data_IF_681544770418
#
_entry.id   IF_681544770418
#
_cell.length_a   1.000
_cell.length_b   1.000
_cell.length_c   1.000
_cell.angle_alpha   90.00
_cell.angle_beta   90.00
_cell.angle_gamma   90.00
#
_symmetry.space_group_name_H-M   'P 1'
#
loop_
_entity.id
_entity.type
_entity.pdbx_description
1 polymer ?
#
# COMPACT_ATOMS: atom_id res chain seq x y z
N UNK A 1 -12.56 4.28 -16.82
CA UNK A 1 -12.28 3.04 -16.88
C UNK A 1 -10.70 2.79 -17.19
N UNK A 2 -9.66 2.58 -16.56
CA UNK A 2 -8.15 2.16 -17.29
C UNK A 2 -8.42 1.22 -18.16
N UNK A 3 -7.27 1.23 -19.16
CA UNK A 3 -7.00 0.52 -20.23
C UNK A 3 -6.03 -0.67 -19.69
N UNK A 4 -6.06 -1.74 -20.19
CA UNK A 4 -4.77 -2.25 -20.03
C UNK A 4 -3.01 -2.00 -19.94
N UNK A 5 -3.48 -1.02 -20.75
CA UNK A 5 -2.02 0.00 -21.62
C UNK A 5 -1.27 0.57 -20.13
N UNK A 6 -2.55 1.36 -19.32
CA UNK A 6 -2.37 2.54 -18.03
C UNK A 6 -1.89 1.37 -17.24
N UNK A 7 -2.88 0.08 -16.69
CA UNK A 7 -2.55 -0.61 -16.02
C UNK A 7 -0.59 -1.02 -16.18
N UNK A 8 -0.18 -1.47 -17.14
CA UNK A 8 0.56 -1.80 -17.07
C UNK A 8 1.54 -0.81 -17.20
N UNK A 9 1.80 0.44 -17.33
CA UNK A 9 2.56 1.72 -17.09
C UNK A 9 2.42 1.64 -15.39
N UNK A 10 1.17 1.89 -14.79
CA UNK A 10 2.17 1.59 -13.08
C UNK A 10 2.37 0.30 -12.62
N UNK A 11 2.37 -0.48 -13.35
CA UNK A 11 3.18 -1.55 -12.79
C UNK A 11 5.04 -1.29 -13.57
N UNK A 12 4.83 -1.03 -14.52
CA UNK A 12 7.03 -0.37 -15.17
C UNK A 12 7.02 0.51 -14.15
N UNK A 13 6.04 1.17 -13.54
CA UNK A 13 6.20 2.28 -12.52
C UNK A 13 7.19 2.13 -11.39
N UNK A 14 5.96 0.80 -10.93
CA UNK A 14 6.12 0.26 -9.64
C UNK A 14 7.54 -0.30 -9.58
N UNK A 15 7.83 -1.27 -10.93
CA UNK A 15 9.01 -2.09 -10.84
C UNK A 15 10.31 -1.14 -11.46
N UNK A 16 10.21 0.16 -11.79
CA UNK A 16 11.60 0.71 -12.01
C UNK A 16 11.86 1.56 -10.47
N UNK A 17 10.95 1.56 -9.62
CA UNK A 17 10.94 2.51 -7.90
C UNK A 17 11.42 1.72 -6.68
N UNK A 18 10.76 0.14 -7.19
CA UNK A 18 10.63 -0.27 -5.62
C UNK A 18 10.94 -2.02 -5.70
N UNK A 19 11.23 -2.56 -6.56
CA UNK A 19 11.77 -4.40 -7.34
C UNK A 19 10.36 -4.49 -8.43
N UNK A 20 9.90 -6.01 -8.14
CA UNK A 20 9.38 -6.87 -9.45
C UNK A 20 8.16 -6.77 -8.51
N UNK A 21 7.10 -6.17 -9.20
CA UNK A 21 5.27 -6.04 -8.63
C UNK A 21 5.00 -7.58 -8.58
N UNK A 22 5.09 -8.63 -9.23
CA UNK A 22 4.66 -10.05 -9.43
C UNK A 22 5.21 -10.66 -8.14
N UNK A 23 6.93 -10.85 -8.36
CA UNK A 23 7.42 -11.12 -6.82
C UNK A 23 6.95 -10.59 -5.86
N UNK A 24 6.99 -9.09 -5.52
CA UNK A 24 6.74 -8.75 -3.94
C UNK A 24 5.13 -8.79 -3.94
N UNK A 25 4.01 -8.86 -5.10
CA UNK A 25 2.45 -9.20 -4.65
C UNK A 25 2.37 -10.47 -3.88
N UNK A 26 2.23 -10.43 -2.91
CA UNK A 26 1.67 -11.81 -1.91
C UNK A 26 0.48 -11.71 -2.08
N UNK A 27 -0.01 -13.17 -2.81
CA UNK A 27 -1.77 -13.04 -2.64
C UNK A 27 -2.75 -13.60 -1.58
N UNK A 28 -1.21 -14.16 -1.04
CA UNK A 28 -2.05 -14.87 0.49
C UNK A 28 -2.41 -13.83 1.52
N UNK A 29 -1.35 -12.81 1.32
CA UNK A 29 -1.12 -11.76 2.60
C UNK A 29 -2.23 -10.19 2.01
N UNK A 30 -2.46 -10.11 0.73
CA UNK A 30 -2.93 -9.12 -0.31
C UNK A 30 -4.01 -9.18 -1.85
N UNK A 31 -4.86 -10.33 -0.39
CA UNK A 31 -5.36 -11.12 -2.11
C UNK A 31 -6.18 -9.74 -2.86
N UNK A 32 -6.62 -9.07 -2.58
CA UNK A 32 -7.15 -7.82 -3.43
C UNK A 32 -6.87 -6.76 -3.91
N UNK A 33 -6.59 -6.05 -5.40
CA UNK A 33 -6.22 -4.91 -5.91
C UNK A 33 -7.35 -3.91 -6.39
N UNK A 34 -7.04 -2.84 -6.11
CA UNK A 34 -8.02 -1.63 -6.42
C UNK A 34 -7.35 -1.02 -7.66
N UNK A 35 -7.78 -0.71 -8.86
CA UNK A 35 -7.45 -0.09 -9.90
C UNK A 35 -8.32 1.19 -10.13
N UNK A 36 -7.37 2.31 -10.37
CA UNK A 36 -8.03 3.63 -10.10
C UNK A 36 -8.70 3.66 -11.59
N UNK A 37 -9.33 4.62 -11.91
CA UNK A 37 -9.23 5.21 -13.46
C UNK A 37 -8.47 5.62 -14.67
N UNK A 38 -7.11 5.96 -13.84
CA UNK A 38 -5.74 6.14 -14.63
C UNK A 38 -4.65 4.81 -14.56
N UNK A 39 -5.34 3.57 -14.26
CA UNK A 39 -4.63 2.68 -14.15
C UNK A 39 -3.82 2.62 -12.67
N UNK A 40 -3.48 3.62 -12.16
CA UNK A 40 -2.88 3.53 -10.82
C UNK A 40 -3.82 2.09 -9.85
N UNK A 41 -2.89 1.69 -8.89
CA UNK A 41 -3.09 0.82 -7.88
C UNK A 41 -2.63 0.78 -6.24
N UNK A 42 -3.77 0.39 -5.90
CA UNK A 42 -3.02 -0.69 -4.67
C UNK A 42 -3.22 -2.10 -4.11
N UNK A 43 -2.55 -2.91 -3.74
CA UNK A 43 -2.88 -4.03 -3.63
C UNK A 43 -3.36 -4.33 -1.84
N UNK A 44 -4.39 -4.90 -1.29
CA UNK A 44 -4.73 -4.78 0.20
C UNK A 44 -5.30 -6.04 0.86
N UNK A 45 -4.83 -6.55 2.18
CA UNK A 45 -5.83 -7.30 2.47
C UNK A 45 -6.69 -6.79 4.28
N UNK A 46 -6.99 -8.13 4.73
CA UNK A 46 -7.40 -7.39 5.72
C UNK A 46 -6.23 -8.15 7.23
N UNK A 47 -5.50 -7.54 7.67
CA UNK A 47 -4.73 -7.89 8.92
C UNK A 47 -4.66 -7.71 9.79
N UNK A 48 -5.42 -8.58 11.18
CA UNK A 48 -5.69 -8.00 12.37
C UNK A 48 -7.29 -7.18 12.27
N UNK A 49 -6.66 -5.49 12.67
CA UNK A 49 -7.92 -4.90 12.88
C UNK A 49 -7.29 -3.82 11.56
N UNK A 50 -6.24 -3.95 10.68
CA UNK A 50 -5.95 -3.23 9.80
C UNK A 50 -5.91 -3.49 8.57
N UNK A 51 -6.46 -2.50 7.61
CA UNK A 51 -6.95 -2.47 6.21
C UNK A 51 -4.86 -2.43 5.89
N UNK A 52 -4.23 -3.74 5.52
CA UNK A 52 -3.02 -3.54 5.46
C UNK A 52 -3.28 -3.38 3.47
N UNK A 53 -1.46 -2.91 3.27
CA UNK A 53 -1.43 -2.22 1.61
C UNK A 53 -0.11 -2.75 1.61
N UNK A 54 -0.18 -4.00 0.54
CA UNK A 54 1.16 -4.30 0.20
C UNK A 54 1.74 -3.61 -1.15
N UNK A 55 2.09 -3.90 -2.41
CA UNK A 55 2.64 -2.93 -3.33
C UNK A 55 1.55 -1.97 -3.58
N UNK A 56 1.73 -1.03 -4.09
CA UNK A 56 1.50 0.36 -4.00
C UNK A 56 1.80 1.79 -5.16
N UNK A 57 1.33 1.39 -6.41
CA UNK A 57 1.76 2.42 -7.19
C UNK A 57 0.56 3.35 -7.69
N UNK A 58 0.72 4.62 -6.81
CA UNK A 58 -0.43 5.87 -7.03
C UNK A 58 0.41 6.79 -6.07
N UNK A 59 -0.28 8.54 -6.73
CA UNK A 59 -0.28 9.15 -5.55
C UNK A 59 -0.94 8.84 -3.99
N UNK A 60 -0.36 8.40 -2.69
CA UNK A 60 -0.67 8.01 -1.83
C UNK A 60 -1.92 9.38 -1.38
N UNK A 61 -1.61 10.35 -1.84
CA UNK A 61 -2.56 12.11 -1.43
C UNK A 61 -4.13 11.30 -1.67
N UNK A 62 -4.13 10.58 -3.34
CA UNK A 62 -5.55 9.86 -3.67
C UNK A 62 -5.26 8.95 -3.35
N UNK A 63 -4.92 8.05 -2.94
CA UNK A 63 -5.43 6.65 -2.24
C UNK A 63 -5.99 6.45 -1.13
N UNK A 64 -5.15 7.19 -0.19
CA UNK A 64 -5.84 7.29 1.27
C UNK A 64 -7.27 7.29 1.27
N UNK A 65 -8.34 8.54 0.83
CA UNK A 65 -9.75 7.99 1.17
C UNK A 65 -10.25 7.03 0.62
N UNK A 66 -9.39 6.65 -0.05
CA UNK A 66 -10.19 5.22 -1.08
C UNK A 66 -10.30 4.22 0.48
N UNK A 67 -8.69 4.09 0.59
CA UNK A 67 -8.27 2.97 1.99
C UNK A 67 -9.10 2.86 3.11
N UNK A 68 -9.30 4.50 3.41
CA UNK A 68 -10.17 5.29 4.86
C UNK A 68 -11.07 4.55 4.92
N UNK A 69 -11.73 4.77 3.25
CA UNK A 69 -13.46 4.22 3.03
C UNK A 69 -13.69 2.85 3.31
N UNK A 70 -12.45 2.04 2.81
CA UNK A 70 -12.42 0.54 2.98
C UNK A 70 -12.31 0.09 4.48
N UNK A 71 -10.93 0.64 5.29
CA UNK A 71 -10.88 0.37 6.47
C UNK A 71 -12.52 0.75 7.08
N UNK A 72 -13.10 2.08 7.07
CA UNK A 72 -14.09 2.43 7.94
C UNK A 72 -15.84 1.23 7.46
N UNK A 73 -15.72 0.91 6.37
CA UNK A 73 -16.77 -0.24 6.00
C UNK A 73 -16.95 -1.68 6.19
N UNK A 74 -15.49 -1.80 6.61
CA UNK A 74 -15.01 -3.24 6.92
C UNK A 74 -15.03 -2.78 8.91
N UNK A 75 -15.20 -1.87 9.34
CA UNK A 75 -14.90 -1.90 10.80
C UNK A 75 -13.84 -2.29 11.33
N UNK A 76 -12.85 -1.27 10.19
CA UNK A 76 -11.34 -1.47 10.96
C UNK A 76 -10.94 -0.44 11.24
N UNK A 77 -9.65 -0.74 12.66
CA UNK A 77 -9.06 0.73 13.35
C UNK A 77 -8.70 1.57 12.43
N UNK A 78 -7.46 0.99 11.02
CA UNK A 78 -7.32 1.65 10.86
C UNK A 78 -6.86 1.01 8.97
N UNK A 79 -5.82 2.03 8.70
CA UNK A 79 -5.04 1.15 7.23
C UNK A 79 -3.33 0.82 7.68
N UNK A 80 -2.92 0.51 7.37
CA UNK A 80 -1.39 -0.34 7.71
C UNK A 80 -0.87 0.07 6.15
N UNK A 81 0.58 0.45 5.99
CA UNK A 81 1.93 0.33 5.28
C UNK A 81 2.81 0.08 5.99
N UNK A 82 3.95 -0.70 4.53
CA UNK A 82 5.24 -0.93 4.87
C UNK A 82 5.90 -0.42 3.88
N UNK A 83 7.05 0.46 4.58
CA UNK A 83 8.15 0.40 3.31
C UNK A 83 9.37 0.39 3.67
N UNK A 84 10.78 -0.15 2.60
CA UNK A 84 11.81 -0.20 3.10
C UNK A 84 12.86 0.52 2.87
N UNK A 85 12.18 2.02 2.48
CA UNK A 85 12.87 3.41 2.01
C UNK A 85 12.48 4.25 2.92
N UNK A 86 13.24 5.38 2.85
CA UNK A 86 13.27 6.68 4.18
C UNK A 86 11.87 6.67 4.92
N UNK A 87 11.78 6.22 6.19
CA UNK A 87 10.64 6.16 6.86
C UNK A 87 10.03 7.37 7.70
N UNK A 88 10.98 8.94 7.45
CA UNK A 88 10.70 9.97 7.94
C UNK A 88 9.72 10.71 6.50
N UNK A 89 10.60 10.52 5.73
CA UNK A 89 9.85 10.90 4.13
C UNK A 89 8.24 10.13 4.41
N UNK A 90 8.43 8.86 4.74
CA UNK A 90 7.33 8.05 4.10
C UNK A 90 6.12 8.41 5.39
N UNK A 91 6.48 8.77 6.41
CA UNK A 91 5.37 8.86 7.29
C UNK A 91 4.74 10.39 7.04
N UNK A 92 5.18 11.06 6.41
CA UNK A 92 5.19 12.66 5.94
C UNK A 92 3.91 12.52 4.43
N UNK A 93 4.16 11.38 4.15
CA UNK A 93 3.38 10.78 2.75
C UNK A 93 2.07 10.21 3.15
N UNK A 94 2.22 9.35 4.49
CA UNK A 94 0.83 8.30 4.54
C UNK A 94 0.09 9.56 5.89
N UNK A 95 1.01 10.01 6.44
CA UNK A 95 0.30 10.52 8.17
C UNK A 95 0.42 9.63 8.49
N UNK A 96 0.99 8.65 8.73
CA UNK A 96 0.78 7.07 9.34
C UNK A 96 2.00 7.30 10.40
N UNK A 97 1.80 6.41 11.90
CA UNK A 97 2.63 6.31 12.38
C UNK A 97 3.33 5.60 12.67
N UNK A 98 4.64 5.18 12.92
CA UNK A 98 5.25 4.08 12.82
C UNK A 98 5.02 3.60 14.38
N UNK A 99 5.00 2.28 13.97
CA UNK A 99 4.37 1.04 14.82
C UNK A 99 5.86 0.18 15.11
N UNK A 100 6.49 -0.26 13.80
CA UNK A 100 6.83 -1.43 14.09
C UNK A 100 7.80 -1.11 13.08
N UNK A 101 9.51 -1.85 13.60
CA UNK A 101 10.58 -2.01 12.50
C UNK A 101 11.01 -3.40 12.45
N UNK A 102 11.13 -4.26 11.04
CA UNK A 102 11.81 -5.14 11.52
C UNK A 102 12.85 -5.51 10.74
N UNK A 103 13.60 -6.22 10.56
CA UNK A 103 14.62 -6.70 9.26
C UNK A 103 14.19 -7.91 8.86
N UNK A 104 14.08 -7.81 7.51
CA UNK A 104 13.49 -8.98 6.73
C UNK A 104 14.15 -9.40 5.53
N UNK A 105 14.71 -10.32 5.15
CA UNK A 105 15.23 -10.41 3.71
C UNK A 105 16.30 -9.19 3.44
N UNK A 106 17.45 -9.31 4.44
CA UNK A 106 18.21 -8.27 4.13
C UNK A 106 17.92 -7.19 4.10
N UNK A 107 17.04 -6.29 4.85
CA UNK A 107 16.50 -5.02 4.69
C UNK A 107 15.41 -4.41 5.57
N UNK A 108 15.56 -3.54 6.18
CA UNK A 108 15.14 -2.93 7.31
C UNK A 108 13.41 -2.49 6.73
N UNK A 109 12.59 -3.23 7.55
CA UNK A 109 10.99 -2.84 6.90
C UNK A 109 10.49 -1.98 8.17
N UNK A 110 9.95 -0.76 7.97
CA UNK A 110 9.30 0.06 8.38
C UNK A 110 7.87 0.18 8.50
N UNK A 111 6.72 -0.34 9.46
CA UNK A 111 5.49 -0.24 9.78
C UNK A 111 4.42 0.31 10.05
N UNK A 112 3.78 1.68 9.33
CA UNK A 112 3.17 2.61 9.68
C UNK A 112 1.89 1.99 9.24
N UNK A 113 1.02 3.04 10.80
CA UNK A 113 -0.28 2.71 10.81
C UNK A 113 -0.98 4.41 10.79
N UNK A 114 -2.27 4.29 10.10
CA UNK A 114 -3.19 5.71 10.02
C UNK A 114 -4.52 4.94 10.89
N UNK A 115 -4.90 5.52 12.17
CA UNK A 115 -6.11 5.29 12.33
C UNK A 115 -7.33 5.99 12.10
N UNK A 116 -7.92 5.32 11.50
CA UNK A 116 -9.64 6.33 11.07
C UNK A 116 -10.58 6.65 11.87
N UNK A 117 -10.67 7.30 12.50
CA UNK A 117 -11.73 7.66 13.28
C UNK A 117 -13.16 8.06 12.59
#
# INVERSE_FOLDING_TARGET
MATEEDIIKWIKKYNKKMGNFWDDWDTEWYPFIHIFDDGSFFTYGVCGEYLECGPVSINFEKAFPTMEAYAKRLGLKGVATITPHNPKAYARLTKGVLKEKKFLGGQWQYYFVREVN
#
